data_IF_641209103233
#
_entry.id   IF_641209103233
#
_cell.length_a   1.000
_cell.length_b   1.000
_cell.length_c   1.000
_cell.angle_alpha   90.00
_cell.angle_beta   90.00
_cell.angle_gamma   90.00
#
_symmetry.space_group_name_H-M   'P 1'
#
loop_
_entity.id
_entity.type
_entity.pdbx_description
1 polymer ?
#
# COMPACT_ATOMS: atom_id res chain seq x y z
N UNK A 1 -9.97 11.08 6.41
CA UNK A 1 -10.53 11.56 5.09
C UNK A 1 -9.62 11.92 4.31
N UNK A 2 -9.48 11.59 3.29
CA UNK A 2 -8.57 12.75 2.16
C UNK A 2 -9.07 13.98 1.75
N UNK A 3 -8.89 14.95 1.57
CA UNK A 3 -9.20 16.34 1.30
C UNK A 3 -7.94 17.22 0.58
N UNK A 4 -8.86 18.20 -0.43
CA UNK A 4 -8.30 19.18 -0.91
C UNK A 4 -8.20 20.29 -0.31
N UNK A 5 -6.63 21.15 -0.40
CA UNK A 5 -6.46 22.62 0.34
C UNK A 5 -5.49 23.29 -0.38
N UNK A 6 -5.75 24.50 -0.81
CA UNK A 6 -4.84 24.90 -1.18
C UNK A 6 -3.92 25.50 -0.12
N UNK A 7 -2.34 25.97 -1.14
CA UNK A 7 -1.76 26.43 -0.45
C UNK A 7 -0.76 27.82 -1.23
N UNK A 8 -0.08 28.86 -0.61
CA UNK A 8 0.65 29.79 -0.99
C UNK A 8 2.04 29.26 -0.58
N UNK A 9 2.89 29.67 -2.09
CA UNK A 9 4.22 29.78 -1.78
C UNK A 9 4.89 31.07 -2.34
N UNK A 10 4.83 32.33 -1.50
CA UNK A 10 5.27 33.63 -2.72
C UNK A 10 3.82 33.43 -3.34
N UNK A 11 3.97 33.82 -4.33
CA UNK A 11 2.71 34.62 -5.41
C UNK A 11 2.22 33.33 -5.84
N UNK A 12 2.33 31.92 -5.54
CA UNK A 12 2.68 31.01 -6.30
C UNK A 12 1.40 30.52 -5.71
N UNK A 13 -0.13 29.74 -6.52
CA UNK A 13 -0.99 28.71 -5.51
C UNK A 13 -1.02 27.25 -6.01
N UNK A 14 -0.61 26.49 -5.34
CA UNK A 14 -0.89 25.25 -5.38
C UNK A 14 -1.47 24.45 -4.58
N UNK A 15 -1.97 23.16 -5.18
CA UNK A 15 -3.38 22.02 -4.59
C UNK A 15 -2.19 21.28 -3.88
N UNK A 16 -2.95 21.14 -2.64
CA UNK A 16 -2.16 19.31 -1.98
C UNK A 16 -3.45 18.74 -1.34
N UNK A 17 -2.91 17.65 -1.26
CA UNK A 17 -4.17 16.73 -0.83
C UNK A 17 -3.85 16.31 0.48
N UNK A 18 -4.77 16.58 1.64
CA UNK A 18 -4.59 16.10 2.88
C UNK A 18 -5.07 14.93 3.39
N UNK A 19 -4.36 13.93 4.38
CA UNK A 19 -5.42 13.11 4.92
C UNK A 19 -5.19 13.92 6.92
N UNK A 20 -6.40 13.92 7.03
CA UNK A 20 -6.85 14.13 8.55
C UNK A 20 -7.43 12.91 9.52
N UNK A 21 -6.62 13.02 10.43
CA UNK A 21 -6.83 11.36 11.71
C UNK A 21 -7.15 12.40 12.68
N UNK A 22 -7.65 11.68 14.00
CA UNK A 22 -7.29 12.19 15.51
C UNK A 22 -6.23 11.31 16.16
N UNK A 23 -5.16 12.11 16.20
CA UNK A 23 -3.84 11.80 17.16
C UNK A 23 -4.26 11.71 18.66
N UNK A 24 -4.20 11.37 19.78
CA UNK A 24 -4.52 11.10 21.19
C UNK A 24 -5.72 12.51 21.32
N UNK A 25 -6.75 12.34 20.70
CA UNK A 25 -8.75 13.17 20.55
C UNK A 25 -7.69 14.43 19.68
N UNK A 26 -6.85 14.89 19.14
CA UNK A 26 -6.04 15.84 18.73
C UNK A 26 -6.34 15.75 16.99
N UNK A 27 -6.80 16.64 16.01
CA UNK A 27 -7.45 16.44 14.50
C UNK A 27 -6.05 16.81 14.54
N UNK A 28 -5.53 15.91 13.50
CA UNK A 28 -3.85 16.00 12.71
C UNK A 28 -4.10 15.84 11.70
N UNK A 29 -2.94 16.23 10.70
CA UNK A 29 -2.69 16.13 9.71
C UNK A 29 -1.83 15.06 9.61
N UNK A 30 -1.72 13.96 9.61
CA UNK A 30 -0.85 12.62 9.38
C UNK A 30 -0.58 12.29 7.79
N UNK A 31 -0.90 13.06 7.25
CA UNK A 31 -0.32 13.25 5.29
C UNK A 31 -0.66 13.81 4.96
N UNK A 32 0.07 14.50 3.75
CA UNK A 32 0.00 15.44 2.65
C UNK A 32 1.19 15.25 1.39
N UNK A 33 0.20 15.61 0.69
CA UNK A 33 0.89 15.03 -1.14
C UNK A 33 0.76 16.81 -2.02
N UNK A 34 1.65 16.63 -2.21
CA UNK A 34 1.48 18.03 -3.19
C UNK A 34 1.03 17.55 -4.67
N UNK A 35 -0.05 18.35 -5.15
CA UNK A 35 -0.43 17.91 -6.51
C UNK A 35 0.16 18.62 -7.57
N UNK A 36 0.42 19.64 -7.20
CA UNK A 36 1.07 21.50 -8.22
C UNK A 36 0.02 21.90 -7.84
N UNK A 37 0.04 22.72 -9.23
CA UNK A 37 -0.72 23.45 -10.31
C UNK A 37 -2.36 22.59 -10.52
N UNK A 38 -3.32 23.76 -11.09
CA UNK A 38 -4.85 22.62 -11.69
C UNK A 38 -4.52 22.34 -12.88
N UNK A 39 -3.38 23.14 -13.86
CA UNK A 39 -3.12 22.49 -14.99
C UNK A 39 -2.13 21.26 -15.17
N UNK A 40 -1.96 21.05 -13.76
CA UNK A 40 -0.89 19.49 -13.54
C UNK A 40 -2.65 18.72 -13.50
N UNK A 41 -3.54 19.12 -12.48
CA UNK A 41 -4.43 18.53 -12.16
C UNK A 41 -5.43 17.86 -13.26
N UNK A 42 -5.35 18.92 -14.31
CA UNK A 42 -6.09 18.81 -15.28
C UNK A 42 -5.28 17.63 -16.19
N UNK A 43 -4.21 17.89 -16.46
CA UNK A 43 -3.48 17.13 -16.66
C UNK A 43 -3.48 15.41 -16.43
N UNK A 44 -3.77 15.50 -15.73
CA UNK A 44 -3.88 14.15 -14.68
C UNK A 44 -5.11 13.38 -14.64
N UNK A 45 -6.43 14.53 -15.03
CA UNK A 45 -7.54 13.80 -15.23
C UNK A 45 -7.96 13.63 -16.74
N UNK A 46 -8.01 14.95 -17.64
CA UNK A 46 -7.91 14.64 -18.61
C UNK A 46 -6.98 13.66 -19.45
N UNK A 47 -5.85 13.29 -19.21
CA UNK A 47 -4.80 12.36 -20.15
C UNK A 47 -6.26 11.00 -19.54
N UNK A 48 -6.27 10.26 -20.60
CA UNK A 48 -7.52 8.59 -21.37
C UNK A 48 -6.36 8.01 -20.06
N UNK A 49 -7.13 7.27 -19.03
CA UNK A 49 -6.38 6.67 -18.47
C UNK A 49 -6.16 5.46 -18.85
N UNK A 50 -6.81 5.24 -20.39
CA UNK A 50 -6.41 3.94 -21.06
C UNK A 50 -4.97 3.56 -21.57
N UNK A 51 -4.43 2.76 -20.67
CA UNK A 51 -3.13 2.80 -20.65
C UNK A 51 -2.23 3.02 -19.68
N UNK A 52 -2.53 4.00 -19.02
CA UNK A 52 -1.98 4.13 -17.54
C UNK A 52 -1.40 2.44 -16.46
N UNK A 53 -0.68 1.81 -17.50
CA UNK A 53 0.58 0.91 -16.64
C UNK A 53 0.55 1.33 -15.05
N UNK A 54 -0.38 1.47 -14.25
CA UNK A 54 -0.39 1.42 -12.29
C UNK A 54 0.57 0.66 -12.09
N UNK A 55 1.70 0.59 -11.82
CA UNK A 55 2.40 -0.61 -11.44
C UNK A 55 2.21 0.35 -9.68
N UNK A 56 1.55 -0.68 -9.12
CA UNK A 56 1.44 -1.02 -8.06
C UNK A 56 2.30 -1.93 -7.29
N UNK A 57 3.27 -1.16 -6.82
CA UNK A 57 4.63 -2.13 -6.01
C UNK A 57 3.68 -3.28 -4.47
N UNK A 58 2.42 -2.40 -4.33
CA UNK A 58 1.94 -3.54 -2.98
C UNK A 58 1.02 -4.54 -3.70
N UNK A 59 0.67 -4.89 -4.99
CA UNK A 59 0.17 -6.41 -5.00
C UNK A 59 0.97 -6.99 -5.82
N UNK A 60 1.78 -6.58 -6.86
CA UNK A 60 3.07 -7.28 -7.20
C UNK A 60 4.08 -8.16 -6.37
N UNK A 61 4.38 -7.84 -5.52
CA UNK A 61 5.02 -8.68 -4.45
C UNK A 61 3.88 -9.85 -3.66
N UNK A 62 3.00 -9.11 -2.85
CA UNK A 62 1.88 -10.29 -2.60
C UNK A 62 1.40 -11.56 -3.74
N UNK A 63 1.09 -10.81 -4.49
CA UNK A 63 0.87 -11.80 -6.18
C UNK A 63 1.69 -12.57 -6.29
N UNK A 64 2.89 -12.41 -6.63
CA UNK A 64 4.13 -13.08 -6.30
C UNK A 64 4.66 -14.34 -5.76
N UNK A 65 4.11 -13.94 -4.26
CA UNK A 65 4.46 -14.84 -2.89
C UNK A 65 2.74 -15.55 -3.81
N UNK A 66 2.12 -15.43 -3.76
CA UNK A 66 1.19 -16.44 -3.93
C UNK A 66 0.96 -17.15 -5.28
N UNK A 67 1.48 -16.64 -6.02
CA UNK A 67 2.05 -17.36 -6.99
C UNK A 67 2.91 -18.37 -6.82
N UNK A 68 4.13 -18.37 -6.37
CA UNK A 68 5.19 -18.90 -5.77
C UNK A 68 4.31 -20.29 -5.33
N UNK A 69 3.20 -19.56 -4.07
CA UNK A 69 2.77 -20.98 -3.19
C UNK A 69 1.76 -21.92 -3.89
N UNK A 70 1.38 -21.42 -4.82
CA UNK A 70 0.37 -22.42 -5.81
C UNK A 70 1.45 -23.42 -6.41
N UNK A 71 2.49 -22.77 -7.01
CA UNK A 71 3.64 -23.45 -7.39
C UNK A 71 4.51 -24.48 -6.98
N UNK A 72 4.66 -24.06 -5.67
CA UNK A 72 5.27 -25.36 -4.86
C UNK A 72 4.69 -25.47 -3.73
N UNK A 73 3.41 -25.00 -3.47
CA UNK A 73 2.40 -25.37 -2.40
C UNK A 73 2.84 -25.90 -0.98
N UNK A 74 3.73 -24.17 -0.78
CA UNK A 74 4.27 -23.70 0.15
C UNK A 74 3.57 -24.03 1.79
N UNK A 75 1.98 -23.39 1.76
CA UNK A 75 1.45 -23.20 2.66
C UNK A 75 0.62 -25.02 3.22
N UNK A 76 0.19 -25.28 2.22
CA UNK A 76 0.17 -26.76 2.32
C UNK A 76 1.29 -27.84 3.03
N UNK A 77 2.57 -27.63 2.03
CA UNK A 77 3.31 -28.41 2.72
C UNK A 77 3.65 -27.66 4.57
N UNK A 78 3.72 -26.70 5.01
CA UNK A 78 4.08 -26.39 6.37
C UNK A 78 2.89 -26.79 6.92
N UNK A 79 1.54 -26.84 6.68
CA UNK A 79 0.17 -27.14 7.32
C UNK A 79 0.04 -28.77 7.27
N UNK A 80 0.42 -29.43 6.48
CA UNK A 80 0.94 -31.04 6.93
C UNK A 80 1.81 -31.29 7.86
N UNK A 81 3.04 -30.73 7.76
CA UNK A 81 4.05 -30.95 8.64
C UNK A 81 3.80 -30.34 10.10
N UNK A 82 3.04 -29.18 10.26
CA UNK A 82 2.55 -28.40 11.59
C UNK A 82 1.87 -29.41 11.97
N UNK A 83 0.38 -29.90 11.42
CA UNK A 83 -0.92 -30.16 12.05
C UNK A 83 -1.98 -29.68 11.91
N UNK A 84 -2.14 -28.83 10.88
CA UNK A 84 -3.58 -28.26 11.16
C UNK A 84 -4.77 -28.73 11.36
N UNK A 85 -5.38 -28.69 11.93
CA UNK A 85 -7.12 -29.86 12.65
C UNK A 85 -8.41 -28.95 12.34
N UNK A 86 -8.24 -27.20 11.92
CA UNK A 86 -9.61 -26.20 11.97
C UNK A 86 -9.51 -25.58 13.37
N UNK A 87 -9.63 -24.80 13.79
CA UNK A 87 -10.19 -22.89 12.88
C UNK A 87 -9.52 -22.28 13.14
N UNK A 88 -9.36 -21.10 12.09
CA UNK A 88 -8.86 -19.88 12.19
C UNK A 88 -7.46 -20.28 10.54
N UNK A 89 -7.30 -18.61 10.36
CA UNK A 89 -5.70 -19.03 9.50
C UNK A 89 -4.49 -20.32 10.07
N UNK A 90 -4.53 -20.57 9.12
CA UNK A 90 -3.35 -22.36 9.23
C UNK A 90 -1.71 -21.70 9.74
N UNK A 91 -1.19 -22.39 10.24
CA UNK A 91 0.58 -21.99 10.17
C UNK A 91 1.04 -21.61 8.62
N UNK A 92 0.60 -22.32 7.82
CA UNK A 92 0.95 -21.77 6.28
C UNK A 92 0.81 -20.40 5.54
N UNK A 93 -0.73 -20.21 6.22
CA UNK A 93 -1.51 -18.72 6.05
C UNK A 93 -0.36 -17.69 7.09
N UNK A 94 0.09 -18.09 7.94
CA UNK A 94 0.67 -17.24 9.10
C UNK A 94 2.18 -16.85 8.04
N UNK A 95 2.49 -18.24 7.86
CA UNK A 95 3.64 -17.99 6.75
C UNK A 95 3.90 -17.26 5.92
N UNK A 96 2.83 -17.28 5.07
CA UNK A 96 2.63 -16.29 3.21
C UNK A 96 2.35 -14.96 3.97
N UNK A 97 1.39 -14.49 4.88
CA UNK A 97 1.32 -13.32 5.65
C UNK A 97 2.63 -12.72 6.10
N UNK A 98 3.48 -13.49 6.98
CA UNK A 98 4.98 -12.99 6.81
C UNK A 98 5.34 -12.78 5.83
N UNK A 99 5.75 -13.35 4.90
CA UNK A 99 7.02 -13.41 3.89
C UNK A 99 5.63 -11.68 3.17
N UNK A 100 5.02 -12.21 2.85
CA UNK A 100 4.01 -10.96 2.09
C UNK A 100 4.36 -9.28 2.75
N UNK A 101 4.40 -9.05 4.37
CA UNK A 101 4.67 -8.04 4.63
C UNK A 101 5.99 -7.94 4.69
N UNK A 102 6.79 -9.02 5.23
CA UNK A 102 8.65 -8.56 4.86
C UNK A 102 8.90 -8.54 3.58
N UNK A 103 8.84 -8.42 2.42
CA UNK A 103 8.77 -8.20 1.37
C UNK A 103 8.28 -7.01 1.00
N UNK A 104 7.28 -6.29 0.88
CA UNK A 104 6.39 -5.33 0.94
C UNK A 104 7.05 -3.94 1.29
N UNK A 105 7.71 -4.66 2.44
CA UNK A 105 8.08 -3.46 3.33
C UNK A 105 9.99 -4.14 4.00
N UNK A 106 10.85 -4.33 3.42
CA UNK A 106 12.23 -4.79 3.52
C UNK A 106 12.87 -3.46 4.11
N UNK A 107 12.56 -3.56 5.82
CA UNK A 107 13.62 -2.20 6.60
C UNK A 107 14.82 -3.48 6.93
N UNK A 108 16.21 -2.87 7.09
CA UNK A 108 17.24 -3.16 7.66
C UNK A 108 16.95 -3.57 9.35
N UNK A 109 17.39 -4.61 9.73
CA UNK A 109 17.45 -4.92 10.84
C UNK A 109 18.25 -4.02 11.71
N UNK A 110 19.55 -3.39 10.85
CA UNK A 110 20.48 -2.56 11.33
C UNK A 110 19.45 -0.95 11.76
N UNK A 111 19.14 -0.55 12.53
CA UNK A 111 18.56 0.40 12.59
C UNK A 111 19.24 0.78 14.30
#
# INVERSE_FOLDING_TARGET
MPYLVWKHSGKNRYLVMRWKKRVNGIPTIVKEVSIGSMENLASIVEVDLSGIDLVSYGFGITSSVLAMDAEINLRETIDTIVGHHDSGLSPGDYALIFIMNRLSDPGSKNR
#
